data_IF_840351085321
#
_entry.id   IF_840351085321
#
_cell.length_a   1.000
_cell.length_b   1.000
_cell.length_c   1.000
_cell.angle_alpha   90.00
_cell.angle_beta   90.00
_cell.angle_gamma   90.00
#
_symmetry.space_group_name_H-M   'P 1'
#
loop_
_entity.id
_entity.type
_entity.pdbx_description
1 polymer ?
#
# COMPACT_ATOMS: atom_id res chain seq x y z
N UNK A 1 -10.38 16.57 11.32
CA UNK A 1 -11.41 15.89 10.89
C UNK A 1 -12.23 16.11 9.92
N UNK A 2 -11.89 15.65 8.57
CA UNK A 2 -12.67 15.09 7.31
C UNK A 2 -12.06 14.30 6.58
N UNK A 3 -12.80 12.95 6.32
CA UNK A 3 -13.62 12.30 5.30
C UNK A 3 -12.46 11.00 5.01
N UNK A 4 -12.48 9.83 5.72
CA UNK A 4 -12.04 8.73 5.33
C UNK A 4 -13.21 8.29 4.60
N UNK A 5 -13.51 8.75 3.13
CA UNK A 5 -14.39 8.00 2.10
C UNK A 5 -13.51 6.68 2.41
N UNK A 6 -15.02 5.37 2.19
CA UNK A 6 -14.79 4.00 2.14
C UNK A 6 -13.87 3.96 0.63
N UNK A 7 -13.14 3.15 0.56
CA UNK A 7 -12.17 2.74 -0.60
C UNK A 7 -12.97 1.23 -0.82
N UNK A 8 -14.41 1.47 -1.64
CA UNK A 8 -15.06 0.90 -2.94
C UNK A 8 -13.60 0.22 -3.62
N UNK A 9 -13.04 -1.06 -3.60
CA UNK A 9 -12.03 -1.62 -4.57
C UNK A 9 -12.80 -1.34 -6.14
N UNK A 10 -11.92 -0.23 -6.41
CA UNK A 10 -12.47 -0.18 -8.32
C UNK A 10 -11.33 -0.73 -8.57
N UNK A 11 -12.13 -1.88 -9.61
CA UNK A 11 -11.75 -2.15 -10.59
C UNK A 11 -11.37 -1.48 -11.94
N UNK A 12 -10.30 -0.81 -12.20
CA UNK A 12 -10.71 -0.35 -13.13
C UNK A 12 -10.78 -1.23 -14.59
N UNK A 13 -12.09 -0.20 -15.32
CA UNK A 13 -11.79 -1.25 -16.90
C UNK A 13 -10.67 -1.23 -17.36
N UNK A 14 -10.36 -2.29 -18.43
CA UNK A 14 -9.42 -3.18 -19.56
C UNK A 14 -8.96 -1.26 -19.77
N UNK A 15 -9.56 -0.90 -20.34
CA UNK A 15 -9.10 0.60 -21.00
C UNK A 15 -8.89 1.48 -20.36
N UNK A 16 -8.71 1.72 -18.72
CA UNK A 16 -8.72 2.71 -17.79
C UNK A 16 -7.60 1.89 -17.36
N UNK A 17 -7.57 1.34 -17.57
CA UNK A 17 -5.88 0.29 -16.47
C UNK A 17 -4.88 -0.27 -17.60
N UNK A 18 -4.98 0.04 -19.09
CA UNK A 18 -4.16 0.24 -20.23
C UNK A 18 -3.68 1.77 -19.98
N UNK A 19 -3.89 2.59 -19.44
CA UNK A 19 -3.95 4.10 -19.37
C UNK A 19 -2.85 4.34 -18.25
N UNK A 20 -3.29 3.69 -17.27
CA UNK A 20 -2.51 3.82 -15.62
C UNK A 20 -1.41 3.78 -15.74
N UNK A 21 -0.44 4.75 -14.75
CA UNK A 21 0.92 4.17 -14.52
C UNK A 21 0.94 3.02 -14.02
N UNK A 22 2.45 2.98 -14.87
CA UNK A 22 2.60 1.28 -14.43
C UNK A 22 4.06 1.01 -13.25
N UNK A 23 3.55 1.38 -12.17
CA UNK A 23 4.31 1.24 -10.81
C UNK A 23 4.50 -0.27 -10.26
N UNK A 24 5.54 -0.57 -10.52
CA UNK A 24 6.00 -1.91 -9.60
C UNK A 24 6.26 -1.82 -8.32
N UNK A 25 5.25 -2.25 -7.43
CA UNK A 25 5.90 -2.44 -6.06
C UNK A 25 6.29 -3.66 -5.70
N UNK A 26 7.54 -4.25 -4.78
CA UNK A 26 8.18 -5.29 -4.73
C UNK A 26 9.00 -5.15 -3.25
N UNK A 27 9.51 -6.35 -3.21
CA UNK A 27 10.10 -6.79 -1.97
C UNK A 27 9.51 -6.35 -0.15
N UNK A 28 8.22 -5.74 -0.39
CA UNK A 28 8.09 -5.14 0.82
C UNK A 28 8.30 -5.98 2.23
N UNK A 29 8.90 -5.09 2.98
CA UNK A 29 9.36 -5.89 4.04
C UNK A 29 8.68 -5.15 5.49
N UNK A 30 8.70 -5.67 6.53
CA UNK A 30 8.12 -6.91 7.20
C UNK A 30 7.45 -8.28 6.44
N UNK A 31 7.54 -9.09 5.99
CA UNK A 31 6.78 -10.31 5.11
C UNK A 31 7.09 -11.39 5.80
N UNK A 32 6.37 -12.25 6.49
CA UNK A 32 7.01 -13.49 7.03
C UNK A 32 5.86 -14.68 5.95
N UNK A 33 6.78 -15.62 5.20
CA UNK A 33 6.56 -16.91 4.77
C UNK A 33 5.60 -16.42 3.29
N UNK A 34 5.77 -15.26 2.75
CA UNK A 34 5.23 -14.85 1.64
C UNK A 34 4.33 -14.45 2.05
N UNK A 35 3.79 -14.22 3.20
CA UNK A 35 2.62 -13.26 3.35
C UNK A 35 1.76 -14.28 4.35
N UNK A 36 1.67 -15.28 4.31
CA UNK A 36 1.30 -16.19 4.96
C UNK A 36 1.04 -16.24 6.71
N UNK A 37 2.02 -15.19 7.14
CA UNK A 37 1.50 -15.19 8.59
C UNK A 37 1.67 -13.39 8.56
N UNK A 38 1.20 -12.91 9.56
CA UNK A 38 0.77 -11.71 10.26
C UNK A 38 2.14 -11.29 10.55
N UNK A 39 3.07 -10.02 10.45
CA UNK A 39 4.30 -9.69 11.16
C UNK A 39 3.49 -9.03 11.71
N UNK A 40 4.65 -9.02 13.11
CA UNK A 40 4.27 -8.68 15.09
C UNK A 40 5.39 -7.44 15.10
N UNK A 41 4.54 -6.79 16.11
CA UNK A 41 4.94 -5.28 16.56
C UNK A 41 5.17 -5.47 18.18
N UNK A 42 5.69 -4.39 18.66
CA UNK A 42 5.62 -4.07 19.95
C UNK A 42 4.95 -2.82 20.12
N UNK A 43 3.80 -2.87 21.46
CA UNK A 43 3.21 -1.21 21.23
C UNK A 43 4.37 -0.30 21.71
N UNK A 44 4.16 0.77 21.18
CA UNK A 44 5.37 1.66 21.36
C UNK A 44 6.56 1.46 20.47
N UNK A 45 6.54 0.45 19.97
CA UNK A 45 7.94 0.69 18.73
C UNK A 45 7.99 0.79 17.20
N UNK A 46 8.26 1.77 16.81
CA UNK A 46 8.05 1.78 15.63
C UNK A 46 8.40 0.69 14.64
N UNK A 47 7.17 -0.04 13.60
CA UNK A 47 7.58 -0.61 12.59
C UNK A 47 8.16 0.31 11.08
N UNK A 48 9.31 -0.27 10.93
CA UNK A 48 9.95 0.03 9.78
C UNK A 48 9.15 -0.70 8.54
N UNK A 49 8.80 0.01 7.44
CA UNK A 49 8.41 -0.83 6.46
C UNK A 49 9.34 -0.37 5.20
N UNK A 50 9.65 -1.28 4.53
CA UNK A 50 10.35 -0.83 3.70
C UNK A 50 9.86 -1.60 2.22
N UNK A 51 10.27 -0.79 0.96
CA UNK A 51 9.66 -1.85 -0.40
C UNK A 51 10.61 -0.65 -1.37
N UNK A 52 11.11 -1.51 -2.85
CA UNK A 52 11.38 -1.19 -3.66
C UNK A 52 10.19 -0.83 -4.51
N UNK A 53 10.27 0.39 -4.98
CA UNK A 53 9.19 1.26 -5.81
C UNK A 53 9.81 1.75 -7.14
N UNK A 54 9.20 1.17 -8.30
CA UNK A 54 9.98 1.97 -9.62
C UNK A 54 8.44 1.88 -11.00
N UNK A 55 8.77 2.49 -11.74
CA UNK A 55 8.23 2.76 -12.67
C UNK A 55 9.12 3.11 -14.02
N UNK A 56 8.21 2.45 -15.45
CA UNK A 56 9.21 3.07 -16.84
C UNK A 56 9.20 4.66 -16.45
N UNK A 57 9.95 5.23 -17.52
CA UNK A 57 10.04 6.42 -17.52
C UNK A 57 10.78 7.35 -16.49
N UNK A 58 10.95 8.74 -16.29
CA UNK A 58 11.39 9.36 -15.87
C UNK A 58 10.74 10.46 -14.66
N UNK A 59 9.28 10.17 -14.58
CA UNK A 59 8.77 10.80 -13.17
C UNK A 59 9.05 10.54 -12.15
N UNK A 60 8.65 11.81 -11.21
CA UNK A 60 8.89 11.74 -9.51
C UNK A 60 7.82 10.65 -9.59
N UNK A 61 8.41 9.88 -8.27
CA UNK A 61 7.72 9.12 -7.42
C UNK A 61 7.21 9.30 -6.25
N UNK A 62 6.20 9.25 -5.76
CA UNK A 62 6.05 9.19 -3.78
C UNK A 62 5.03 7.82 -3.64
N UNK A 63 5.59 7.69 -2.47
CA UNK A 63 4.89 6.39 -1.35
C UNK A 63 4.50 6.60 -0.30
N UNK A 64 3.15 6.54 0.33
CA UNK A 64 2.66 6.34 1.62
C UNK A 64 2.43 5.12 2.27
N UNK A 65 2.82 4.68 2.95
CA UNK A 65 2.09 3.29 4.10
C UNK A 65 0.86 4.12 4.86
N UNK A 66 -0.15 2.93 4.00
CA UNK A 66 -1.10 3.01 4.29
C UNK A 66 -1.93 1.90 5.48
N UNK A 67 -2.48 2.25 6.70
CA UNK A 67 -2.93 1.22 7.54
C UNK A 67 -4.08 1.27 8.16
N UNK A 68 -4.60 0.37 8.90
CA UNK A 68 -5.99 0.35 9.09
C UNK A 68 -5.75 -0.37 10.44
N UNK A 69 -7.25 -0.73 11.31
CA UNK A 69 -7.06 -1.83 12.50
C UNK A 69 -8.11 -2.65 11.66
N UNK A 70 -7.99 -3.91 12.53
CA UNK A 70 -9.02 -4.78 12.10
C UNK A 70 -10.04 -4.61 12.00
N UNK A 71 -11.23 -4.69 11.23
CA UNK A 71 -12.51 -4.03 11.46
C UNK A 71 -12.93 -2.92 11.04
N UNK A 72 -11.74 -1.71 10.67
CA UNK A 72 -12.35 -0.73 10.15
C UNK A 72 -12.44 -0.47 8.64
N UNK A 73 -12.88 0.08 7.97
CA UNK A 73 -12.75 0.28 6.30
C UNK A 73 -12.28 1.38 6.07
N UNK A 74 -11.74 2.81 6.40
CA UNK A 74 -11.18 3.54 6.74
C UNK A 74 -9.61 3.56 6.50
N UNK A 75 -8.57 3.92 6.03
CA UNK A 75 -7.06 4.11 6.40
C UNK A 75 -6.57 5.19 6.39
N UNK A 76 -5.70 5.35 7.04
CA UNK A 76 -4.80 6.06 7.73
C UNK A 76 -3.23 6.27 6.66
N UNK A 77 -3.24 7.35 7.20
CA UNK A 77 -2.13 7.45 6.18
C UNK A 77 -0.60 8.39 7.33
#
# INVERSE_FOLDING_TARGET
MSDAQPTATIHPRLEEALQMPRIAIESTLPVLDEGRFAAKAVIGQPVVVTSKIFADGHDQLAAAVCWREKGETSWRR
#
